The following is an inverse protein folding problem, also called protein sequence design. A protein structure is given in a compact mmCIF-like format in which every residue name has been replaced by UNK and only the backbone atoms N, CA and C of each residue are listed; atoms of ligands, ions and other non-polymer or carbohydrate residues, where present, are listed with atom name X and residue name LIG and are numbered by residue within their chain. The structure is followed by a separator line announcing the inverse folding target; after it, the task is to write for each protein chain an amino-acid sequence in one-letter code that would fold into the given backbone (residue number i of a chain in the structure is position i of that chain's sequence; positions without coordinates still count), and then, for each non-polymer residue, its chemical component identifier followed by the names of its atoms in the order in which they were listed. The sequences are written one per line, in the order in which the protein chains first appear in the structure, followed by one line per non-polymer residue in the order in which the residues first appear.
data_IF_791490870435
#
_entry.id   IF_791490870435
#
_cell.length_a   1.000
_cell.length_b   1.000
_cell.length_c   1.000
_cell.angle_alpha   90.00
_cell.angle_beta   90.00
_cell.angle_gamma   90.00
#
_symmetry.space_group_name_H-M   'P 1'
#
loop_
_entity.id
_entity.type
_entity.pdbx_description
1 polymer ?
#
# COMPACT_ATOMS: atom_id res chain seq x y z
N UNK A 1 26.40 -48.24 37.30
CA UNK A 1 25.57 -49.74 37.26
C UNK A 1 24.37 -49.20 38.02
N UNK A 2 23.58 -49.95 37.47
CA UNK A 2 22.12 -50.21 37.74
C UNK A 2 21.29 -48.36 37.67
N UNK A 3 20.35 -48.29 36.52
CA UNK A 3 19.35 -49.24 36.22
C UNK A 3 18.17 -49.27 37.00
N UNK A 4 17.30 -48.09 35.84
CA UNK A 4 16.07 -48.79 36.08
C UNK A 4 14.27 -48.32 36.73
N UNK A 5 13.79 -48.25 36.57
CA UNK A 5 11.89 -47.92 37.04
C UNK A 5 11.51 -46.69 37.17
N UNK A 6 10.71 -45.64 37.11
CA UNK A 6 8.97 -46.11 36.21
C UNK A 6 8.44 -45.43 36.13
N UNK A 7 7.10 -44.93 35.91
CA UNK A 7 5.63 -44.60 36.35
C UNK A 7 5.44 -42.91 35.38
N UNK A 8 4.66 -43.13 34.26
CA UNK A 8 3.45 -42.76 33.60
C UNK A 8 2.87 -42.24 34.55
N UNK A 9 2.94 -40.72 33.93
CA UNK A 9 1.09 -40.02 34.70
C UNK A 9 0.86 -39.36 32.82
N UNK A 10 -0.16 -39.96 32.01
CA UNK A 10 -1.78 -40.44 32.29
C UNK A 10 -2.40 -39.47 32.67
N UNK A 11 -3.00 -38.33 31.58
CA UNK A 11 -4.45 -37.82 31.52
C UNK A 11 -4.87 -36.47 32.61
N UNK A 12 -4.99 -35.49 31.69
CA UNK A 12 -6.49 -34.47 31.75
C UNK A 12 -6.77 -33.93 32.31
N UNK A 13 -7.88 -32.83 32.19
CA UNK A 13 -8.42 -31.98 30.89
C UNK A 13 -8.84 -30.90 31.45
N UNK A 14 -8.67 -29.60 30.35
CA UNK A 14 -9.89 -28.75 30.29
C UNK A 14 -9.65 -27.86 29.94
N UNK A 15 -10.83 -26.82 29.35
CA UNK A 15 -11.10 -26.18 28.16
C UNK A 15 -11.84 -25.75 27.18
N UNK A 16 -12.35 -26.42 26.62
CA UNK A 16 -13.23 -26.64 24.85
C UNK A 16 -15.06 -26.09 24.90
N UNK A 17 -14.92 -25.37 26.10
CA UNK A 17 -16.13 -24.91 25.76
C UNK A 17 -17.14 -22.85 25.09
N UNK A 18 -15.48 -22.75 25.55
CA UNK A 18 -15.50 -20.91 25.42
C UNK A 18 -15.13 -20.51 23.97
N UNK A 19 -14.20 -21.63 23.07
CA UNK A 19 -13.58 -21.48 21.45
C UNK A 19 -15.00 -21.51 21.00
N UNK A 20 -16.16 -22.90 20.95
CA UNK A 20 -16.58 -23.32 19.97
C UNK A 20 -18.03 -22.28 20.27
N UNK A 21 -18.21 -21.73 21.27
CA UNK A 21 -19.07 -20.90 21.54
C UNK A 21 -18.91 -19.29 20.49
N UNK A 22 -17.89 -19.24 20.95
CA UNK A 22 -17.01 -17.66 20.24
C UNK A 22 -17.59 -17.89 18.42
N UNK A 23 -16.65 -18.90 17.79
CA UNK A 23 -16.83 -19.25 16.51
C UNK A 23 -18.55 -19.85 16.24
N UNK A 24 -19.34 -19.91 17.38
CA UNK A 24 -20.80 -20.17 16.83
C UNK A 24 -21.54 -18.72 16.66
N UNK A 25 -20.75 -18.19 17.66
CA UNK A 25 -21.18 -16.69 17.67
C UNK A 25 -21.25 -15.47 16.33
N UNK A 26 -19.76 -16.14 16.17
CA UNK A 26 -19.54 -15.25 14.22
C UNK A 26 -20.17 -15.89 13.46
N UNK A 27 -20.65 -17.23 13.33
CA UNK A 27 -21.27 -17.22 12.19
C UNK A 27 -22.95 -17.38 12.16
N UNK A 28 -23.17 -17.08 13.61
CA UNK A 28 -24.73 -16.28 13.68
C UNK A 28 -24.98 -15.23 13.35
N UNK A 29 -23.40 -14.33 13.45
CA UNK A 29 -23.66 -12.98 12.89
C UNK A 29 -23.76 -12.59 11.67
N UNK A 30 -23.31 -13.74 10.57
CA UNK A 30 -22.63 -13.45 9.53
C UNK A 30 -23.77 -13.73 8.66
N UNK A 31 -24.53 -15.14 9.36
CA UNK A 31 -26.15 -15.50 8.63
C UNK A 31 -27.27 -14.25 8.83
N UNK A 32 -27.10 -13.48 9.91
CA UNK A 32 -28.09 -12.71 10.30
C UNK A 32 -27.77 -11.33 9.29
N UNK A 33 -26.74 -11.53 8.85
CA UNK A 33 -26.32 -10.13 7.92
C UNK A 33 -26.35 -10.05 6.47
N UNK A 34 -26.22 -12.07 5.70
CA UNK A 34 -26.63 -12.24 4.85
C UNK A 34 -28.68 -12.35 4.82
N UNK A 35 -29.04 -12.92 5.98
CA UNK A 35 -30.32 -12.91 5.72
C UNK A 35 -31.38 -11.64 5.95
N UNK A 36 -30.63 -10.67 6.40
CA UNK A 36 -31.28 -9.13 6.50
C UNK A 36 -30.83 -8.66 5.17
N UNK A 37 -30.23 -8.64 4.47
CA UNK A 37 -29.59 -8.19 2.97
C UNK A 37 -30.64 -9.27 1.76
N UNK A 38 -31.34 -10.48 2.19
CA UNK A 38 -32.00 -11.01 1.33
C UNK A 38 -33.33 -10.60 1.58
N UNK A 39 -33.86 -10.68 3.09
CA UNK A 39 -35.00 -10.22 3.53
C UNK A 39 -35.65 -8.58 2.89
N UNK A 40 -34.46 -7.62 2.42
CA UNK A 40 -35.11 -6.35 2.46
C UNK A 40 -34.94 -6.04 0.91
N UNK A 41 -34.61 -7.11 0.27
CA UNK A 41 -34.91 -6.78 -1.14
C UNK A 41 -35.90 -7.29 -1.38
N UNK A 42 -37.10 -7.55 -0.97
CA UNK A 42 -38.35 -8.33 -1.71
C UNK A 42 -39.59 -7.52 -0.50
N UNK A 43 -39.38 -6.16 -0.72
CA UNK A 43 -40.58 -4.82 -0.36
C UNK A 43 -40.46 -3.53 -0.82
N UNK A 44 -40.49 -3.57 -2.38
CA UNK A 44 -41.38 -2.37 -2.87
C UNK A 44 -42.44 -2.55 -4.40
N UNK A 45 -43.18 -3.08 -4.28
CA UNK A 45 -43.93 -3.03 -5.77
C UNK A 45 -45.16 -2.21 -5.13
N UNK A 46 -45.24 -0.67 -6.03
CA UNK A 46 -46.20 -0.09 -6.75
C UNK A 46 -45.63 1.16 -7.20
N UNK A 47 -45.70 1.18 -8.89
CA UNK A 47 -46.75 1.95 -9.51
C UNK A 47 -46.31 3.55 -10.08
N UNK A 48 -46.08 3.80 -10.90
CA UNK A 48 -46.77 3.89 -12.48
C UNK A 48 -46.12 4.88 -12.98
N UNK A 49 -45.16 4.29 -14.65
CA UNK A 49 -46.01 4.47 -15.78
C UNK A 49 -45.62 5.81 -16.71
N UNK A 50 -44.80 5.52 -18.35
CA UNK A 50 -45.13 6.15 -19.52
C UNK A 50 -43.32 6.49 -19.46
N UNK A 51 -42.70 6.27 -20.55
CA UNK A 51 -43.17 5.68 -22.21
C UNK A 51 -42.52 4.89 -23.15
N UNK A 52 -42.49 3.96 -23.94
CA UNK A 52 -41.97 3.85 -25.02
C UNK A 52 -40.33 3.77 -25.32
N UNK A 53 -40.25 2.33 -25.53
CA UNK A 53 -39.98 1.52 -26.68
C UNK A 53 -38.35 2.30 -27.46
N UNK A 54 -37.54 1.95 -27.30
CA UNK A 54 -36.85 0.93 -28.63
C UNK A 54 -35.30 0.43 -28.49
N UNK A 55 -35.62 -1.07 -28.37
CA UNK A 55 -34.38 -1.59 -28.46
C UNK A 55 -32.97 -1.19 -29.18
N UNK A 56 -31.80 -1.44 -28.18
CA UNK A 56 -30.58 -1.71 -28.89
C UNK A 56 -29.69 -2.64 -27.46
N UNK A 57 -29.68 -3.89 -28.16
CA UNK A 57 -28.41 -4.42 -27.76
C UNK A 57 -27.71 -4.45 -25.87
N UNK A 58 -28.22 -5.06 -24.92
CA UNK A 58 -27.34 -5.29 -23.93
C UNK A 58 -26.40 -6.35 -23.71
N UNK A 59 -25.21 -5.90 -24.44
CA UNK A 59 -23.91 -6.28 -24.49
C UNK A 59 -23.79 -5.95 -22.72
N UNK A 60 -23.95 -6.77 -22.12
CA UNK A 60 -23.34 -7.09 -20.33
C UNK A 60 -22.13 -6.62 -20.23
N UNK A 61 -22.15 -5.27 -20.05
CA UNK A 61 -20.55 -4.78 -19.49
C UNK A 61 -20.31 -4.85 -18.25
N UNK A 62 -19.67 -5.71 -17.53
CA UNK A 62 -19.62 -6.13 -16.25
C UNK A 62 -19.09 -4.16 -15.59
N UNK A 63 -20.35 -4.08 -14.44
CA UNK A 63 -20.20 -2.84 -13.85
C UNK A 63 -18.33 -2.93 -12.88
N UNK A 64 -17.80 -1.93 -13.93
CA UNK A 64 -16.59 -1.15 -13.80
C UNK A 64 -16.65 -0.48 -12.30
N UNK A 65 -15.86 -1.09 -11.49
CA UNK A 65 -15.87 -0.63 -9.85
C UNK A 65 -15.03 0.67 -10.39
N UNK A 66 -15.62 1.72 -10.45
CA UNK A 66 -15.09 3.22 -10.66
C UNK A 66 -14.08 3.01 -9.52
N UNK A 67 -12.90 3.66 -9.78
CA UNK A 67 -11.94 3.85 -8.93
C UNK A 67 -12.11 4.99 -7.94
N UNK A 68 -12.50 5.17 -6.43
CA UNK A 68 -13.28 6.48 -6.07
C UNK A 68 -12.08 7.44 -6.48
N UNK A 69 -12.37 8.20 -6.85
CA UNK A 69 -12.44 9.35 -7.31
C UNK A 69 -10.66 9.40 -6.82
N UNK A 70 -9.42 8.92 -7.40
CA UNK A 70 -8.42 9.48 -7.19
C UNK A 70 -7.51 10.65 -8.44
N UNK A 71 -7.51 11.43 -8.22
CA UNK A 71 -7.69 12.64 -9.28
C UNK A 71 -6.61 12.11 -10.66
N UNK A 72 -6.15 12.76 -11.12
CA UNK A 72 -5.37 12.84 -12.22
C UNK A 72 -3.38 13.18 -11.79
N UNK A 73 -3.25 11.50 -12.17
CA UNK A 73 -1.90 11.42 -11.86
C UNK A 73 -0.55 13.19 -12.90
N UNK A 74 -0.35 13.24 -12.02
CA UNK A 74 0.67 14.04 -12.58
C UNK A 74 2.07 13.98 -11.72
N UNK A 75 2.91 14.26 -12.31
CA UNK A 75 4.84 14.83 -12.25
C UNK A 75 4.86 15.29 -11.78
N UNK A 76 5.89 15.69 -10.55
CA UNK A 76 7.03 16.66 -10.46
C UNK A 76 8.15 16.14 -10.82
N UNK A 77 8.93 16.90 -11.45
CA UNK A 77 10.74 16.47 -11.93
C UNK A 77 11.38 17.71 -10.48
N UNK A 78 12.22 16.37 -9.82
CA UNK A 78 13.19 17.17 -8.77
C UNK A 78 14.31 17.76 -10.16
N UNK A 79 14.73 19.10 -9.86
CA UNK A 79 15.70 20.00 -10.15
C UNK A 79 16.68 19.51 -10.51
N UNK A 80 17.36 18.62 -9.55
CA UNK A 80 19.10 18.33 -9.12
C UNK A 80 18.99 16.52 -9.46
N UNK A 81 19.58 15.87 -10.19
CA UNK A 81 20.01 14.36 -10.00
C UNK A 81 20.58 14.40 -8.46
N UNK A 82 20.61 12.99 -7.68
CA UNK A 82 21.31 13.07 -6.42
C UNK A 82 22.32 12.31 -6.66
N UNK A 83 23.21 12.74 -6.34
CA UNK A 83 24.77 12.10 -6.49
C UNK A 83 25.41 11.56 -5.21
N UNK A 84 25.64 10.49 -4.85
CA UNK A 84 26.22 10.27 -3.08
C UNK A 84 26.95 8.94 -3.63
N UNK A 85 28.05 8.76 -2.14
CA UNK A 85 28.95 7.75 -2.09
C UNK A 85 28.36 7.01 -1.67
N UNK A 86 28.49 5.63 -1.96
CA UNK A 86 28.14 4.22 -1.62
C UNK A 86 29.03 4.04 -0.60
N UNK A 87 29.38 3.23 0.36
CA UNK A 87 30.20 2.05 0.74
C UNK A 87 30.00 0.62 -0.11
N UNK A 88 30.83 -0.09 -0.28
CA UNK A 88 30.89 -1.02 -1.10
C UNK A 88 31.45 -2.54 -0.33
N UNK A 89 31.93 -3.62 -0.13
CA UNK A 89 32.47 -4.47 0.39
C UNK A 89 34.04 -4.32 -0.24
N UNK A 90 33.69 -4.34 -1.29
CA UNK A 90 35.43 -3.93 -2.01
C UNK A 90 35.76 -2.61 -2.62
N UNK A 91 34.74 -1.25 -2.41
CA UNK A 91 35.50 -0.40 -2.60
C UNK A 91 34.12 0.19 -2.75
N UNK A 92 34.11 1.94 -2.36
CA UNK A 92 33.15 3.14 -2.61
C UNK A 92 32.82 3.25 -3.60
N UNK A 93 31.48 3.71 -4.13
CA UNK A 93 30.98 3.79 -5.67
C UNK A 93 30.06 4.71 -5.52
N UNK A 94 30.49 5.64 -6.51
CA UNK A 94 29.75 6.64 -6.97
C UNK A 94 28.14 6.51 -7.47
N UNK A 95 26.94 6.67 -6.81
CA UNK A 95 25.90 6.54 -7.57
C UNK A 95 24.96 7.64 -7.83
N UNK A 96 24.21 7.78 -8.75
CA UNK A 96 23.56 9.11 -9.48
C UNK A 96 21.92 8.26 -10.01
N UNK A 97 21.48 8.95 -8.97
CA UNK A 97 19.93 8.88 -9.24
C UNK A 97 19.28 9.88 -9.75
N UNK A 98 18.19 9.54 -10.73
CA UNK A 98 17.63 10.89 -10.82
C UNK A 98 16.07 10.25 -10.67
N UNK A 99 14.83 11.50 -10.13
CA UNK A 99 13.86 10.74 -9.71
C UNK A 99 12.79 12.03 -10.14
N UNK A 100 11.93 11.46 -10.37
CA UNK A 100 10.33 12.23 -10.45
C UNK A 100 8.78 11.59 -9.23
N UNK A 101 8.42 12.93 -8.90
CA UNK A 101 7.63 12.16 -8.02
C UNK A 101 6.02 12.25 -8.30
N UNK A 102 5.56 11.15 -8.30
CA UNK A 102 4.12 10.86 -8.57
C UNK A 102 3.11 11.89 -7.76
N UNK A 103 2.03 12.47 -8.07
CA UNK A 103 1.35 12.93 -6.99
C UNK A 103 -0.57 12.95 -8.00
N UNK A 104 -1.68 13.01 -7.18
CA UNK A 104 -2.77 12.93 -7.66
C UNK A 104 -3.42 14.32 -7.37
N UNK A 105 -3.89 15.19 -8.50
CA UNK A 105 -4.37 16.39 -8.07
C UNK A 105 -3.77 17.71 -8.46
N UNK A 106 -4.53 18.42 -8.82
CA UNK A 106 -3.72 19.99 -9.16
C UNK A 106 -3.43 20.42 -7.70
N UNK A 107 -3.87 20.55 -6.80
CA UNK A 107 -3.51 21.13 -4.79
C UNK A 107 -2.61 20.29 -4.85
N UNK A 108 -2.02 18.54 -4.99
CA UNK A 108 -1.12 18.05 -3.91
C UNK A 108 0.09 18.30 -5.32
N UNK A 109 -0.06 19.04 -6.84
CA UNK A 109 1.07 19.00 -7.44
C UNK A 109 1.99 20.35 -6.91
N UNK A 110 0.87 21.55 -6.82
CA UNK A 110 1.34 22.32 -6.37
C UNK A 110 1.77 22.66 -5.02
N UNK A 111 1.84 21.57 -3.83
CA UNK A 111 1.76 21.59 -2.79
C UNK A 111 3.91 20.97 -2.54
N UNK A 112 3.59 20.25 -3.23
CA UNK A 112 4.63 18.87 -4.24
C UNK A 112 5.96 19.71 -4.63
N UNK A 113 5.88 20.67 -5.65
CA UNK A 113 6.75 22.06 -5.64
C UNK A 113 6.82 23.06 -4.77
N UNK A 114 6.03 23.25 -4.04
CA UNK A 114 6.47 24.03 -2.93
C UNK A 114 7.18 23.42 -1.82
N UNK A 115 7.08 21.95 -1.90
CA UNK A 115 8.42 21.17 -0.78
C UNK A 115 9.25 20.76 -1.07
N UNK A 116 9.72 21.13 -2.64
CA UNK A 116 10.47 20.62 -2.80
C UNK A 116 12.40 20.48 -2.55
N UNK A 117 12.20 21.31 -1.44
CA UNK A 117 13.74 21.59 -0.56
C UNK A 117 13.65 20.51 0.24
N UNK A 118 12.57 20.25 0.64
CA UNK A 118 12.16 19.20 2.10
C UNK A 118 12.21 17.63 1.53
N UNK A 119 11.61 17.70 0.30
CA UNK A 119 11.67 16.21 -0.45
C UNK A 119 13.29 15.76 -0.80
N UNK A 120 14.09 16.61 -1.58
CA UNK A 120 14.87 16.58 -2.17
C UNK A 120 15.81 16.46 -0.64
N UNK A 121 16.15 17.04 0.23
CA UNK A 121 16.78 16.42 1.72
C UNK A 121 16.17 15.18 2.21
N UNK A 122 15.42 15.28 2.21
CA UNK A 122 14.74 13.81 2.90
C UNK A 122 15.45 12.60 1.63
N UNK A 123 14.77 12.82 0.86
CA UNK A 123 15.35 11.55 -0.78
C UNK A 123 17.00 11.66 -0.58
N UNK A 124 17.97 12.64 -0.49
CA UNK A 124 19.12 12.58 -0.25
C UNK A 124 19.48 11.66 1.14
N UNK A 125 19.06 11.77 2.44
CA UNK A 125 19.07 11.06 3.29
C UNK A 125 18.85 9.84 3.50
N UNK A 126 17.51 9.69 2.82
CA UNK A 126 17.54 7.89 2.85
C UNK A 126 18.16 7.33 1.76
N UNK A 127 18.53 7.99 0.47
CA UNK A 127 19.53 7.09 -0.50
C UNK A 127 20.99 6.99 -0.33
N UNK A 128 21.39 8.32 1.29
CA UNK A 128 22.66 7.68 1.69
C UNK A 128 23.02 7.01 2.55
N UNK A 129 21.45 6.42 3.18
CA UNK A 129 22.16 5.42 3.90
C UNK A 129 22.07 3.30 3.36
N UNK A 130 21.69 3.46 1.98
CA UNK A 130 22.27 2.28 1.40
C UNK A 130 23.90 1.95 1.11
N UNK A 131 23.57 0.69 0.51
CA UNK A 131 24.80 0.33 0.59
C UNK A 131 25.05 -0.23 -0.87
N UNK A 132 26.59 -0.11 -1.14
CA UNK A 132 26.51 -1.08 -2.84
C UNK A 132 26.03 -2.15 -3.51
N UNK A 133 25.86 -2.97 -2.29
CA UNK A 133 25.68 -4.35 -2.95
C UNK A 133 24.16 -4.52 -3.10
N UNK A 134 23.44 -3.66 -2.17
CA UNK A 134 21.82 -3.91 -1.86
C UNK A 134 21.77 -2.95 -3.44
N UNK A 135 22.25 -1.97 -4.05
CA UNK A 135 22.32 -1.05 -5.09
C UNK A 135 22.37 -1.25 -6.16
N UNK A 136 22.88 -2.55 -6.23
CA UNK A 136 23.58 -3.62 -7.64
C UNK A 136 22.41 -4.37 -7.81
N UNK A 137 21.57 -4.95 -7.03
CA UNK A 137 20.28 -5.66 -7.09
C UNK A 137 18.95 -4.51 -7.19
N UNK A 138 18.21 -5.38 -8.19
CA UNK A 138 16.53 -5.25 -8.31
C UNK A 138 15.90 -5.12 -7.14
N UNK A 139 16.48 -6.17 -6.55
CA UNK A 139 15.35 -6.07 -4.64
C UNK A 139 15.94 -4.89 -4.19
N UNK A 140 17.26 -4.75 -3.72
CA UNK A 140 17.81 -3.61 -3.37
C UNK A 140 17.15 -2.19 -3.76
N UNK A 141 17.58 -1.78 -5.36
CA UNK A 141 16.79 -1.06 -5.37
C UNK A 141 14.79 -0.68 -5.31
N UNK A 142 14.61 -1.40 -5.16
CA UNK A 142 13.07 -1.69 -4.71
C UNK A 142 12.87 -1.23 -3.41
N UNK A 143 13.42 -1.89 -2.51
CA UNK A 143 13.57 -1.46 -1.14
C UNK A 143 14.47 -0.05 -0.84
N UNK A 144 15.07 0.51 -1.45
CA UNK A 144 15.34 1.87 -1.69
C UNK A 144 14.22 2.85 -2.21
N UNK A 145 13.89 2.40 -2.81
CA UNK A 145 12.51 3.28 -3.33
C UNK A 145 11.77 3.00 -2.71
N UNK A 146 11.59 1.91 -2.14
CA UNK A 146 10.04 1.55 -0.86
C UNK A 146 10.15 2.50 0.48
N UNK A 147 11.48 2.54 0.37
CA UNK A 147 12.07 3.32 2.08
C UNK A 147 12.16 4.67 2.01
N UNK A 148 12.29 5.50 0.43
CA UNK A 148 12.66 6.52 0.16
C UNK A 148 11.07 7.79 -0.10
N UNK A 149 10.24 6.66 -0.84
CA UNK A 149 8.47 6.98 -0.20
C UNK A 149 8.31 7.25 0.54
N UNK A 150 8.50 6.16 1.59
CA UNK A 150 7.78 6.11 2.96
C UNK A 150 8.25 7.19 3.91
N UNK A 151 9.99 7.87 3.69
CA UNK A 151 10.51 8.74 4.23
C UNK A 151 9.95 10.51 4.03
N UNK A 152 9.76 10.17 2.69
CA UNK A 152 8.84 11.57 1.94
C UNK A 152 8.00 11.73 2.04
N UNK A 153 7.44 10.79 2.46
CA UNK A 153 5.45 10.94 2.91
C UNK A 153 5.50 11.25 4.59
N UNK A 154 6.25 10.57 4.96
CA UNK A 154 6.70 11.05 6.45
C UNK A 154 6.89 12.29 6.91
N UNK A 155 8.57 12.89 6.14
CA UNK A 155 8.15 14.18 6.11
C UNK A 155 7.63 15.37 5.82
N UNK A 156 6.57 14.78 4.51
CA UNK A 156 5.89 15.73 4.08
C UNK A 156 4.88 16.06 4.69
N UNK A 157 4.35 15.05 5.52
CA UNK A 157 2.62 14.25 6.25
C UNK A 157 3.32 16.04 7.61
N UNK A 158 4.49 15.47 8.11
CA UNK A 158 4.76 16.34 9.25
C UNK A 158 4.73 17.81 9.27
N UNK A 159 4.33 18.27 7.76
CA UNK A 159 4.65 19.93 7.58
C UNK A 159 3.60 20.59 6.81
N UNK A 160 2.96 19.00 6.06
CA UNK A 160 1.55 19.91 5.02
C UNK A 160 0.51 19.24 5.80
N UNK A 161 0.60 18.35 6.97
CA UNK A 161 -0.50 17.44 7.28
C UNK A 161 -1.42 17.03 6.71
N UNK A 162 -0.99 16.29 4.98
CA UNK A 162 -1.32 15.36 3.70
C UNK A 162 -0.43 14.65 3.10
N UNK A 163 -0.90 13.34 2.51
CA UNK A 163 -0.71 12.97 1.87
C UNK A 163 -0.55 13.11 0.56
N UNK A 164 0.65 13.83 0.08
CA UNK A 164 0.78 14.72 -0.82
C UNK A 164 1.31 13.78 -1.87
N UNK A 165 2.21 12.54 -1.67
CA UNK A 165 3.07 12.23 -2.62
C UNK A 165 2.59 10.61 -2.57
N UNK A 166 2.36 10.11 -4.01
CA UNK A 166 1.56 8.77 -4.05
C UNK A 166 3.10 8.00 -4.57
N UNK A 167 3.91 8.07 -5.02
CA UNK A 167 4.87 7.63 -5.53
C UNK A 167 6.20 8.45 -5.92
N UNK A 168 7.59 7.59 -6.11
CA UNK A 168 8.64 8.23 -5.75
C UNK A 168 9.22 7.37 -7.20
N UNK A 169 9.50 7.56 -8.63
CA UNK A 169 9.89 7.16 -9.59
C UNK A 169 11.13 7.71 -9.97
N UNK A 170 11.73 5.87 -10.10
CA UNK A 170 13.59 6.91 -10.49
C UNK A 170 13.72 6.00 -12.12
N UNK A 171 13.48 7.26 -12.63
CA UNK A 171 13.89 7.87 -14.44
C UNK A 171 15.01 7.64 -14.73
N UNK A 172 16.47 7.31 -14.04
CA UNK A 172 17.31 7.11 -14.36
C UNK A 172 18.31 6.79 -13.12
N UNK A 173 19.31 5.57 -13.14
CA UNK A 173 20.50 5.33 -12.16
C UNK A 173 21.35 4.87 -12.75
N UNK A 174 22.24 5.68 -12.55
CA UNK A 174 23.87 5.34 -12.70
C UNK A 174 24.80 4.56 -11.47
N UNK A 175 25.83 3.66 -11.63
CA UNK A 175 26.48 3.50 -10.77
C UNK A 175 27.89 3.05 -11.23
N UNK A 176 28.84 3.60 -10.92
CA UNK A 176 30.39 3.58 -10.67
C UNK A 176 31.19 2.91 -10.03
#
# INVERSE_FOLDING_TARGET
MAEDNDLTMEDGPSGSKKMIIMIAAVILILLAVAGFFMFSSSSDSADAANADTEVSDSQNQPAEIEPASTGSAMYVTMPRPFTFNVPGTTRDRLVQIKVQLMVRGDNNHELAKRHIPLIEGTLLKAFSTANADDLATVAGKDAVKAKAIKDVQKAVFAVAGSKIIEDVLFTGFVMQ
#
